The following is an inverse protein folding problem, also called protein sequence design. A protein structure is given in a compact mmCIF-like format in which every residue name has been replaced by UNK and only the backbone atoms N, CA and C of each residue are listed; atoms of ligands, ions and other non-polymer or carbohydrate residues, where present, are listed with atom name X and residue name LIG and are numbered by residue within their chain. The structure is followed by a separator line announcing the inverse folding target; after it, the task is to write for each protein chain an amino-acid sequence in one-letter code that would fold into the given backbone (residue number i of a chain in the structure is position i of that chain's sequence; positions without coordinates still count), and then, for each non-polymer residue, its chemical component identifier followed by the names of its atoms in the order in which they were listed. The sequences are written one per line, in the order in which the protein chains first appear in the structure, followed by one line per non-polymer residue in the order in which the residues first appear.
data_IF_147733423123
#
_entry.id   IF_147733423123
#
_cell.length_a   1.000
_cell.length_b   1.000
_cell.length_c   1.000
_cell.angle_alpha   90.00
_cell.angle_beta   90.00
_cell.angle_gamma   90.00
#
_symmetry.space_group_name_H-M   'P 1'
#
loop_
_entity.id
_entity.type
_entity.pdbx_description
1 polymer ?
#
# COMPACT_ATOMS: atom_id res chain seq x y z
N UNK A 1 -72.99 -45.81 -37.77
CA UNK A 1 -71.75 -46.12 -38.28
C UNK A 1 -70.77 -45.19 -37.08
N UNK A 2 -70.40 -45.18 -36.00
CA UNK A 2 -69.57 -44.58 -35.09
C UNK A 2 -68.53 -45.17 -34.67
N UNK A 3 -67.19 -44.69 -35.61
CA UNK A 3 -65.53 -45.05 -35.80
C UNK A 3 -65.01 -44.36 -34.60
N UNK A 4 -64.38 -45.12 -32.92
CA UNK A 4 -63.61 -45.56 -32.08
C UNK A 4 -62.61 -45.13 -32.78
N UNK A 5 -62.45 -43.64 -32.39
CA UNK A 5 -60.67 -43.35 -32.09
C UNK A 5 -59.86 -43.68 -31.12
N UNK A 6 -59.23 -44.95 -30.74
CA UNK A 6 -57.92 -45.46 -30.18
C UNK A 6 -56.99 -44.44 -30.10
N UNK A 7 -56.82 -43.63 -29.35
CA UNK A 7 -55.62 -42.88 -28.86
C UNK A 7 -54.67 -43.93 -28.98
N UNK A 8 -53.43 -43.85 -30.41
CA UNK A 8 -51.81 -44.51 -29.89
C UNK A 8 -51.42 -43.92 -28.76
N UNK A 9 -50.69 -44.97 -27.94
CA UNK A 9 -50.02 -44.72 -27.00
C UNK A 9 -48.37 -43.83 -27.80
N UNK A 10 -48.25 -42.71 -27.14
CA UNK A 10 -47.06 -41.90 -28.15
C UNK A 10 -45.90 -42.52 -27.13
N UNK A 11 -44.89 -42.69 -27.07
CA UNK A 11 -43.66 -43.89 -26.80
C UNK A 11 -43.44 -42.71 -25.44
N UNK A 12 -43.77 -43.09 -24.24
CA UNK A 12 -42.94 -41.96 -23.21
C UNK A 12 -41.41 -42.21 -23.02
N UNK A 13 -40.55 -42.58 -23.86
CA UNK A 13 -39.58 -42.79 -24.33
C UNK A 13 -38.40 -41.52 -24.52
N UNK A 14 -38.90 -40.81 -24.97
CA UNK A 14 -38.18 -39.38 -24.99
C UNK A 14 -38.09 -38.93 -24.00
N UNK A 15 -38.33 -38.66 -22.87
CA UNK A 15 -38.29 -37.84 -21.96
C UNK A 15 -37.40 -38.19 -20.85
N UNK A 16 -37.23 -39.38 -20.36
CA UNK A 16 -36.15 -39.94 -19.48
C UNK A 16 -34.92 -39.48 -19.68
N UNK A 17 -34.02 -39.56 -21.20
CA UNK A 17 -32.77 -39.24 -21.58
C UNK A 17 -32.62 -37.76 -20.69
N UNK A 18 -33.58 -36.69 -20.85
CA UNK A 18 -32.98 -35.21 -21.27
C UNK A 18 -32.93 -35.17 -19.89
N UNK A 19 -33.94 -35.67 -19.25
CA UNK A 19 -33.82 -35.74 -17.52
C UNK A 19 -32.79 -36.04 -16.82
N UNK A 20 -32.56 -37.15 -17.11
CA UNK A 20 -31.23 -37.92 -16.62
C UNK A 20 -29.86 -37.08 -17.24
N UNK A 21 -29.89 -36.23 -18.37
CA UNK A 21 -28.91 -35.44 -18.47
C UNK A 21 -28.84 -33.93 -17.93
N UNK A 22 -30.23 -33.74 -18.05
CA UNK A 22 -30.21 -32.25 -16.48
C UNK A 22 -29.73 -32.59 -15.71
N UNK A 23 -29.99 -33.82 -14.94
CA UNK A 23 -30.01 -34.48 -13.60
C UNK A 23 -28.10 -34.32 -13.09
N UNK A 24 -27.12 -34.63 -14.21
CA UNK A 24 -25.78 -34.79 -14.79
C UNK A 24 -25.40 -33.52 -14.37
N UNK A 25 -26.39 -32.57 -15.19
CA UNK A 25 -25.61 -31.04 -15.58
C UNK A 25 -25.84 -30.59 -13.84
N UNK A 26 -26.83 -30.29 -13.54
CA UNK A 26 -27.18 -30.08 -12.19
C UNK A 26 -26.23 -30.39 -11.01
N UNK A 27 -25.52 -31.62 -11.33
CA UNK A 27 -24.90 -32.25 -10.31
C UNK A 27 -23.12 -31.75 -10.15
N UNK A 28 -23.01 -31.62 -12.05
CA UNK A 28 -21.73 -31.11 -12.49
C UNK A 28 -21.92 -29.80 -11.87
N UNK A 29 -22.63 -29.08 -11.91
CA UNK A 29 -23.02 -27.45 -11.75
C UNK A 29 -22.18 -27.34 -9.82
N UNK A 30 -23.11 -28.12 -8.84
CA UNK A 30 -22.88 -28.07 -7.85
C UNK A 30 -21.75 -28.69 -7.69
N UNK A 31 -20.68 -29.68 -8.27
CA UNK A 31 -19.28 -30.21 -7.94
C UNK A 31 -18.78 -29.37 -8.26
N UNK A 32 -18.57 -28.40 -9.50
CA UNK A 32 -18.05 -27.05 -9.99
C UNK A 32 -17.65 -25.98 -8.61
N UNK A 33 -19.21 -25.66 -8.27
CA UNK A 33 -19.35 -24.44 -7.20
C UNK A 33 -18.54 -24.92 -6.13
N UNK A 34 -18.59 -26.33 -5.31
CA UNK A 34 -18.09 -26.55 -4.01
C UNK A 34 -16.78 -26.83 -4.58
N UNK A 35 -16.16 -26.77 -5.55
CA UNK A 35 -14.45 -27.05 -5.68
C UNK A 35 -13.72 -25.46 -6.11
N UNK A 36 -14.95 -24.80 -6.39
CA UNK A 36 -14.47 -23.21 -6.48
C UNK A 36 -14.65 -22.57 -4.75
N UNK A 37 -15.41 -22.79 -4.32
CA UNK A 37 -15.03 -22.77 -2.77
C UNK A 37 -14.20 -23.09 -2.24
N UNK A 38 -13.78 -24.28 -2.54
CA UNK A 38 -12.92 -25.04 -1.65
C UNK A 38 -11.38 -24.23 -2.06
N UNK A 39 -11.40 -24.04 -3.20
CA UNK A 39 -10.19 -23.93 -3.88
C UNK A 39 -9.80 -22.02 -2.74
N UNK A 40 -10.95 -21.74 -3.55
CA UNK A 40 -10.88 -19.97 -2.49
C UNK A 40 -10.87 -19.74 -1.31
N UNK A 41 -11.22 -20.92 -0.68
CA UNK A 41 -10.93 -20.88 0.87
C UNK A 41 -9.44 -21.39 1.52
N UNK A 42 -8.64 -22.35 0.18
CA UNK A 42 -7.48 -22.95 0.45
C UNK A 42 -6.55 -21.62 0.25
N UNK A 43 -7.06 -20.97 -1.05
CA UNK A 43 -5.83 -19.79 -1.62
C UNK A 43 -5.86 -18.52 -0.57
N UNK A 44 -7.03 -18.53 0.23
CA UNK A 44 -6.71 -17.69 1.37
C UNK A 44 -6.04 -18.02 2.20
N UNK A 45 -6.28 -19.14 3.10
CA UNK A 45 -5.42 -19.65 3.96
C UNK A 45 -3.70 -19.31 3.31
N UNK A 46 -3.69 -20.14 2.22
CA UNK A 46 -1.87 -19.92 1.69
C UNK A 46 -1.67 -18.57 1.69
N UNK A 47 -2.58 -17.51 1.29
CA UNK A 47 -2.24 -16.17 1.59
C UNK A 47 -1.88 -15.91 2.57
N UNK A 48 -2.56 -15.84 3.58
CA UNK A 48 -2.65 -16.01 5.26
C UNK A 48 -1.49 -16.03 5.74
N UNK A 49 -1.16 -17.46 5.13
CA UNK A 49 0.18 -18.32 5.96
C UNK A 49 1.12 -17.52 4.76
N UNK A 50 0.88 -17.18 4.19
CA UNK A 50 2.48 -16.68 3.29
C UNK A 50 2.65 -14.85 3.58
N UNK A 51 1.80 -14.36 3.75
CA UNK A 51 1.61 -12.88 4.74
C UNK A 51 2.23 -13.38 6.22
N UNK A 52 1.88 -13.78 6.66
CA UNK A 52 1.67 -14.39 8.37
C UNK A 52 3.85 -14.78 8.30
N UNK A 53 4.45 -15.98 7.12
CA UNK A 53 6.01 -16.28 7.19
C UNK A 53 6.67 -15.42 6.19
N UNK A 54 6.36 -14.64 5.00
CA UNK A 54 7.12 -14.16 4.46
C UNK A 54 6.78 -12.64 4.50
N UNK A 55 5.32 -12.28 5.17
CA UNK A 55 5.76 -10.68 5.25
C UNK A 55 5.38 -10.10 6.43
N UNK A 56 6.45 -10.61 6.94
CA UNK A 56 6.25 -10.55 8.61
C UNK A 56 7.44 -9.45 8.01
N UNK A 57 6.73 -7.81 8.82
CA UNK A 57 7.77 -6.74 9.26
C UNK A 57 9.02 -7.21 9.80
N UNK A 58 8.74 -7.97 11.26
CA UNK A 58 9.67 -8.56 11.84
C UNK A 58 10.73 -9.44 11.03
N UNK A 59 11.06 -9.95 10.35
CA UNK A 59 11.90 -10.58 9.52
C UNK A 59 12.26 -10.26 8.30
N UNK A 60 11.33 -9.72 7.37
CA UNK A 60 11.49 -8.61 6.42
C UNK A 60 12.85 -8.15 6.21
N UNK A 61 13.72 -7.31 7.52
CA UNK A 61 14.50 -6.45 7.43
C UNK A 61 16.28 -7.38 7.27
N UNK A 62 15.73 -8.47 8.23
CA UNK A 62 17.44 -8.84 8.23
C UNK A 62 17.38 -9.76 6.96
N UNK A 63 16.04 -10.29 6.34
CA UNK A 63 16.27 -11.41 4.62
C UNK A 63 16.71 -9.69 3.48
N UNK A 64 16.17 -8.91 3.56
CA UNK A 64 16.90 -7.79 2.59
C UNK A 64 17.94 -7.24 2.88
N UNK A 65 18.73 -7.07 3.99
CA UNK A 65 20.19 -7.08 4.37
C UNK A 65 21.07 -7.75 5.25
N UNK A 66 21.39 -9.25 4.40
CA UNK A 66 21.64 -10.23 4.94
C UNK A 66 23.10 -9.94 5.31
N UNK A 67 23.73 -8.70 4.57
CA UNK A 67 25.39 -8.61 5.01
C UNK A 67 25.81 -7.58 6.20
N UNK A 68 25.06 -6.76 6.85
CA UNK A 68 24.60 -6.23 7.63
C UNK A 68 24.02 -6.92 8.99
N UNK A 69 24.75 -5.87 10.12
CA UNK A 69 24.45 -6.75 11.89
C UNK A 69 22.77 -6.54 12.03
N UNK A 70 22.73 -8.05 12.37
CA UNK A 70 21.26 -8.06 12.10
C UNK A 70 20.35 -7.25 13.30
N UNK A 71 20.96 -7.26 14.64
CA UNK A 71 20.42 -6.76 15.51
C UNK A 71 20.63 -5.13 15.67
N UNK A 72 21.27 -4.91 14.85
CA UNK A 72 21.21 -3.21 14.52
C UNK A 72 20.13 -2.97 13.06
N UNK A 73 19.84 -3.40 12.10
CA UNK A 73 18.88 -4.17 11.52
C UNK A 73 17.41 -3.65 12.27
N UNK A 74 17.14 -4.61 13.10
CA UNK A 74 15.96 -4.80 13.49
C UNK A 74 15.69 -3.88 14.32
N UNK A 75 16.52 -2.80 15.06
CA UNK A 75 16.25 -1.78 15.65
C UNK A 75 15.76 -1.01 15.27
N UNK A 76 16.70 -0.70 13.94
CA UNK A 76 16.04 0.47 13.23
C UNK A 76 15.27 0.13 12.61
N UNK A 77 14.46 -1.11 11.95
CA UNK A 77 13.07 -1.44 11.17
C UNK A 77 11.99 -1.58 12.35
N UNK A 78 12.30 -1.68 13.54
CA UNK A 78 11.40 -1.07 14.84
C UNK A 78 11.21 -0.09 15.06
N UNK A 79 11.79 1.05 15.04
CA UNK A 79 11.39 2.18 14.68
C UNK A 79 11.38 2.97 13.59
N UNK A 80 11.11 2.47 12.20
CA UNK A 80 10.65 2.68 11.10
C UNK A 80 9.21 2.27 11.40
N UNK A 81 8.85 1.06 11.81
CA UNK A 81 7.30 0.29 12.14
C UNK A 81 6.10 1.42 12.48
N UNK A 82 7.07 1.77 14.00
CA UNK A 82 6.34 3.06 14.93
C UNK A 82 5.74 4.22 13.74
N UNK A 83 6.75 4.59 13.02
CA UNK A 83 6.60 5.26 12.41
C UNK A 83 5.21 5.35 10.64
N UNK A 84 6.07 4.10 10.51
CA UNK A 84 5.10 3.60 9.14
C UNK A 84 3.68 3.36 9.66
N UNK A 85 3.16 2.75 10.58
CA UNK A 85 2.10 2.47 11.29
C UNK A 85 1.39 3.87 11.69
N UNK A 86 2.27 4.50 12.36
CA UNK A 86 1.41 6.15 12.77
C UNK A 86 1.18 7.12 11.15
N UNK A 87 2.17 6.58 9.96
CA UNK A 87 1.81 7.67 8.93
C UNK A 87 0.61 6.76 7.84
N UNK A 88 0.85 5.48 8.16
CA UNK A 88 -0.05 4.60 7.21
C UNK A 88 -1.93 4.38 8.09
N UNK A 89 -2.00 4.79 9.32
CA UNK A 89 -3.27 5.47 10.12
C UNK A 89 -3.75 6.94 9.73
N UNK A 90 -2.56 7.63 9.77
CA UNK A 90 -3.10 8.99 9.10
C UNK A 90 -3.30 9.10 7.96
N UNK A 91 -3.59 8.52 7.35
CA UNK A 91 -3.14 8.30 5.53
C UNK A 91 -4.37 7.82 5.02
N UNK A 92 -4.64 6.67 5.74
CA UNK A 92 -5.94 5.80 5.50
C UNK A 92 -7.45 6.43 6.38
N UNK A 93 -6.91 7.25 7.09
CA UNK A 93 -8.12 7.87 8.32
C UNK A 93 -7.98 8.90 8.70
N UNK A 94 -7.69 10.11 7.94
CA UNK A 94 -7.04 11.31 8.74
C UNK A 94 -8.07 12.20 9.52
N UNK A 95 -8.14 12.08 10.75
CA UNK A 95 -8.79 12.39 11.53
C UNK A 95 -7.90 13.52 12.25
N UNK A 96 -7.66 14.41 11.37
CA UNK A 96 -6.98 15.66 11.90
C UNK A 96 -7.33 16.51 12.83
N UNK A 97 -7.61 16.11 14.00
CA UNK A 97 -7.22 17.31 14.86
C UNK A 97 -7.22 18.84 15.07
N UNK A 98 -7.87 19.74 15.40
CA UNK A 98 -7.29 20.94 15.37
C UNK A 98 -6.00 21.44 16.11
N UNK A 99 -6.36 20.67 17.13
CA UNK A 99 -5.03 20.85 18.33
C UNK A 99 -3.66 20.27 17.34
N UNK A 100 -3.78 19.18 17.11
CA UNK A 100 -2.75 18.46 16.57
C UNK A 100 -2.40 18.85 15.47
N UNK A 101 -3.00 19.35 14.66
CA UNK A 101 -2.60 20.31 13.11
C UNK A 101 -2.18 21.89 13.53
N UNK A 102 -2.20 22.49 14.85
CA UNK A 102 -1.75 23.93 15.56
C UNK A 102 -0.86 23.18 15.82
N UNK A 103 -0.09 22.29 16.69
CA UNK A 103 1.11 21.86 17.33
C UNK A 103 1.67 21.34 15.78
N UNK A 104 1.63 20.89 14.52
CA UNK A 104 2.63 20.70 13.43
C UNK A 104 2.84 22.18 12.84
N UNK A 105 1.46 23.17 12.36
CA UNK A 105 2.15 24.20 12.63
C UNK A 105 3.06 25.03 13.07
N UNK A 106 3.21 25.22 14.29
CA UNK A 106 4.01 25.54 15.20
C UNK A 106 5.67 25.26 15.14
N UNK A 107 5.33 23.82 15.06
CA UNK A 107 7.02 23.21 14.43
C UNK A 107 7.35 23.38 13.34
N UNK A 108 6.12 23.49 12.12
CA UNK A 108 7.12 24.12 11.17
C UNK A 108 7.05 26.02 10.82
N UNK A 109 6.44 26.49 11.58
CA UNK A 109 6.67 28.04 11.88
C UNK A 109 7.92 27.87 12.59
N UNK A 110 8.62 27.60 13.41
CA UNK A 110 9.66 27.29 13.94
C UNK A 110 10.95 27.20 12.91
N UNK A 111 10.91 26.23 12.82
CA UNK A 111 11.92 25.29 11.99
C UNK A 111 12.20 26.59 10.61
N UNK A 112 11.25 27.23 10.40
CA UNK A 112 11.25 27.87 9.16
C UNK A 112 11.49 29.62 9.68
N UNK A 113 11.38 29.98 10.66
CA UNK A 113 12.29 30.95 11.38
C UNK A 113 13.31 30.63 11.99
N UNK A 114 13.61 29.67 12.30
CA UNK A 114 15.17 29.11 12.32
C UNK A 114 15.93 29.27 10.48
N UNK A 115 15.23 28.66 9.76
CA UNK A 115 16.06 28.58 8.38
C UNK A 115 16.50 30.11 8.26
N UNK A 116 15.14 31.12 8.19
CA UNK A 116 15.23 32.25 7.69
C UNK A 116 16.74 33.03 8.46
N UNK A 117 16.58 32.69 9.69
CA UNK A 117 18.00 33.88 10.48
C UNK A 117 18.80 33.01 10.11
N UNK A 118 19.23 31.86 9.86
CA UNK A 118 20.88 31.42 9.29
C UNK A 118 20.94 32.05 7.79
N UNK A 119 19.67 31.20 6.68
CA UNK A 119 19.94 32.32 5.52
C UNK A 119 20.16 33.96 6.02
N UNK A 120 19.67 34.75 6.04
CA UNK A 120 19.77 35.87 6.58
C UNK A 120 21.13 36.60 7.79
N UNK A 121 21.60 35.58 7.90
CA UNK A 121 23.42 35.29 8.82
C UNK A 121 24.37 34.86 8.26
N UNK A 122 23.94 34.17 7.31
CA UNK A 122 24.59 33.55 5.95
C UNK A 122 24.82 35.24 5.23
N UNK A 123 24.11 35.56 5.02
CA UNK A 123 24.14 37.33 3.96
C UNK A 123 24.55 38.04 4.38
N UNK A 124 24.38 37.89 6.10
CA UNK A 124 25.31 39.10 6.56
C UNK A 124 26.36 39.13 6.69
N UNK A 125 27.01 37.67 6.73
CA UNK A 125 28.50 37.26 6.51
C UNK A 125 28.98 37.63 5.12
N UNK A 126 28.21 37.03 4.18
CA UNK A 126 29.15 37.61 2.79
C UNK A 126 28.77 39.00 2.47
N UNK A 127 28.19 40.02 2.73
CA UNK A 127 27.87 41.23 2.40
C UNK A 127 28.88 41.99 3.38
N UNK A 128 28.97 41.24 4.67
CA UNK A 128 30.11 41.93 5.81
C UNK A 128 31.62 42.51 5.15
N UNK A 129 31.73 43.81 5.08
CA UNK A 129 32.85 44.20 4.61
C UNK A 129 33.95 43.41 4.97
N UNK A 130 34.90 42.57 4.15
CA UNK A 130 35.61 41.34 4.39
C UNK A 130 36.91 43.22 5.13
N UNK A 131 37.31 42.34 6.56
CA UNK A 131 38.82 43.51 6.95
C UNK A 131 39.96 43.26 6.09
N UNK A 132 39.71 44.12 4.69
CA UNK A 132 40.78 43.72 3.56
C UNK A 132 39.90 43.74 2.36
N UNK A 133 40.03 45.12 1.72
CA UNK A 133 40.11 45.86 0.30
C UNK A 133 39.76 44.62 -0.83
N UNK A 134 38.26 44.10 -1.46
CA UNK A 134 38.25 43.26 -2.37
C UNK A 134 39.06 43.34 -3.53
N UNK A 135 39.82 42.36 -4.10
CA UNK A 135 40.55 42.56 -5.03
C UNK A 135 39.84 43.40 -6.26
N UNK A 136 38.64 42.91 -6.50
CA UNK A 136 38.03 43.96 -7.13
C UNK A 136 37.56 45.72 -7.09
N UNK A 137 37.82 45.44 -5.85
CA UNK A 137 37.36 47.66 -5.64
C UNK A 137 38.46 48.22 -5.98
N UNK A 138 39.37 48.26 -6.89
CA UNK A 138 40.80 48.76 -6.97
C UNK A 138 40.78 49.18 -8.89
N UNK A 139 39.89 48.62 -9.53
CA UNK A 139 39.21 48.58 -10.71
C UNK A 139 38.75 50.10 -11.39
N UNK A 140 38.04 50.54 -10.03
CA UNK A 140 37.16 52.01 -10.07
C UNK A 140 38.90 52.87 -10.08
N UNK A 141 39.56 53.02 -9.83
CA UNK A 141 40.58 54.06 -9.84
C UNK A 141 41.86 54.07 -10.58
N UNK A 142 41.60 53.06 -11.87
CA UNK A 142 42.82 53.18 -12.66
C UNK A 142 41.84 53.47 -14.49
N UNK A 143 40.80 54.01 -14.07
CA UNK A 143 39.95 54.53 -15.32
C UNK A 143 40.27 56.36 -15.42
N UNK A 144 41.27 56.94 -15.64
CA UNK A 144 41.35 58.66 -15.68
C UNK A 144 42.92 58.35 -15.82
#
# INVERSE_FOLDING_TARGET
MTENHTPTPVDAAVDGGEEAGFEVMCRDAVLAGRAMSSGEFLAGLLAHAELATAGRPDKLAVDIWADQDPALIQAVWDRALAVGFYAGRLSSAPRLFADEMARVQGVFEEVGFNAMGGLSARSRRLVAPVEGRHPADGESERGR
#
